data_IF_251460809849
#
_entry.id   IF_251460809849
#
_cell.length_a   1.000
_cell.length_b   1.000
_cell.length_c   1.000
_cell.angle_alpha   90.00
_cell.angle_beta   90.00
_cell.angle_gamma   90.00
#
_symmetry.space_group_name_H-M   'P 1'
#
loop_
_entity.id
_entity.type
_entity.pdbx_description
1 polymer ?
#
# COMPACT_ATOMS: atom_id res chain seq x y z
N UNK A 1 -27.16 25.87 39.54
CA UNK A 1 -26.72 25.36 38.24
C UNK A 1 -27.78 24.62 37.34
N UNK A 2 -27.60 25.06 36.14
CA UNK A 2 -28.51 23.95 35.19
C UNK A 2 -28.43 22.46 35.32
N UNK A 3 -29.33 21.73 35.70
CA UNK A 3 -29.64 20.54 36.08
C UNK A 3 -29.51 19.36 34.43
N UNK A 4 -29.59 20.35 33.43
CA UNK A 4 -29.45 19.88 32.00
C UNK A 4 -28.54 20.44 31.30
N UNK A 5 -28.49 20.52 29.69
CA UNK A 5 -27.17 20.75 28.90
C UNK A 5 -25.96 20.87 29.51
N UNK A 6 -25.01 21.70 28.92
CA UNK A 6 -23.54 21.91 29.31
C UNK A 6 -23.25 22.02 30.85
N UNK A 7 -22.91 21.01 31.95
CA UNK A 7 -22.94 20.73 33.14
C UNK A 7 -21.27 20.77 32.94
N UNK A 8 -20.58 20.58 34.03
CA UNK A 8 -19.34 20.18 35.01
C UNK A 8 -19.04 18.78 34.42
N UNK A 9 -20.15 17.80 34.61
CA UNK A 9 -20.25 16.49 34.23
C UNK A 9 -19.99 16.54 32.95
N UNK A 10 -20.50 16.88 32.10
CA UNK A 10 -20.78 16.92 30.44
C UNK A 10 -22.19 17.22 30.60
N UNK A 11 -22.69 16.96 29.13
CA UNK A 11 -23.55 17.23 28.92
C UNK A 11 -24.77 16.36 29.17
N UNK A 12 -25.45 16.57 29.74
CA UNK A 12 -27.10 15.79 30.24
C UNK A 12 -28.32 16.36 29.14
N UNK A 13 -29.09 15.31 29.09
CA UNK A 13 -29.96 15.24 28.22
C UNK A 13 -31.37 15.78 28.78
N UNK A 14 -31.46 16.35 28.86
CA UNK A 14 -33.34 16.36 29.13
C UNK A 14 -33.99 15.40 28.62
N UNK A 15 -34.88 14.83 29.24
CA UNK A 15 -35.70 13.75 28.04
C UNK A 15 -37.35 14.17 27.87
N UNK A 16 -38.11 13.07 27.40
CA UNK A 16 -39.39 14.07 26.79
C UNK A 16 -40.22 14.11 28.14
N UNK A 17 -40.23 13.17 28.69
CA UNK A 17 -40.71 12.78 29.97
C UNK A 17 -40.71 14.23 31.09
N UNK A 18 -39.46 14.97 31.67
CA UNK A 18 -39.54 16.03 32.01
C UNK A 18 -39.27 17.46 31.14
N UNK A 19 -39.66 17.46 29.94
CA UNK A 19 -40.00 18.38 29.48
C UNK A 19 -41.38 18.45 29.16
N UNK A 20 -41.94 17.62 29.11
CA UNK A 20 -43.58 17.39 28.86
C UNK A 20 -44.04 17.84 30.40
N UNK A 21 -43.62 17.24 31.77
CA UNK A 21 -44.00 17.92 32.65
C UNK A 21 -43.57 19.21 32.81
N UNK A 22 -42.94 19.89 32.46
CA UNK A 22 -42.42 21.61 32.27
C UNK A 22 -43.93 22.15 31.70
N UNK A 23 -43.80 21.45 30.62
CA UNK A 23 -44.52 22.21 29.40
C UNK A 23 -46.29 22.11 29.70
N UNK A 24 -46.31 20.94 30.77
CA UNK A 24 -47.86 20.94 31.37
C UNK A 24 -48.14 22.10 32.63
N UNK A 25 -46.98 22.11 33.48
CA UNK A 25 -47.11 23.09 33.91
C UNK A 25 -47.15 24.28 34.33
N UNK A 26 -46.39 25.00 32.85
CA UNK A 26 -46.23 26.08 32.09
C UNK A 26 -47.75 26.42 31.73
N UNK A 27 -48.40 25.51 31.11
CA UNK A 27 -49.92 25.28 30.32
C UNK A 27 -50.42 25.68 31.79
N UNK A 28 -51.02 25.23 32.45
CA UNK A 28 -51.73 25.31 34.07
C UNK A 28 -51.41 26.67 34.50
N UNK A 29 -50.46 27.32 34.49
CA UNK A 29 -49.64 28.47 34.92
C UNK A 29 -50.37 30.10 33.80
N UNK A 30 -50.20 29.32 32.68
CA UNK A 30 -50.51 30.27 31.69
C UNK A 30 -52.51 30.73 31.69
N UNK A 31 -52.97 29.52 31.57
CA UNK A 31 -54.19 28.89 31.59
C UNK A 31 -55.54 28.90 32.51
N UNK A 32 -54.91 28.39 33.41
CA UNK A 32 -55.51 28.51 34.94
C UNK A 32 -55.19 26.98 35.50
N UNK A 33 -55.42 26.69 36.55
CA UNK A 33 -55.27 25.46 37.06
C UNK A 33 -56.66 24.16 36.56
N UNK A 34 -57.43 24.52 36.34
CA UNK A 34 -58.85 23.50 36.11
C UNK A 34 -58.42 23.34 34.53
N UNK A 35 -57.92 23.63 33.51
CA UNK A 35 -57.36 22.97 32.39
C UNK A 35 -57.19 21.57 32.74
N UNK A 36 -57.89 20.69 31.52
CA UNK A 36 -57.29 19.34 31.62
C UNK A 36 -56.45 19.27 30.75
N UNK A 37 -55.20 18.63 31.11
CA UNK A 37 -54.14 18.39 29.88
C UNK A 37 -54.18 17.11 30.09
N UNK A 38 -55.15 16.44 29.50
CA UNK A 38 -54.56 14.86 29.37
C UNK A 38 -54.44 14.28 27.68
N UNK A 39 -53.69 13.54 27.50
CA UNK A 39 -53.23 13.45 26.29
C UNK A 39 -54.13 13.13 25.38
N UNK A 40 -55.58 13.02 25.63
CA UNK A 40 -57.19 13.22 25.04
C UNK A 40 -57.43 14.10 24.65
N UNK A 41 -57.04 15.18 25.41
CA UNK A 41 -57.41 16.64 24.80
C UNK A 41 -56.89 17.35 23.99
N UNK A 42 -57.12 18.46 23.40
CA UNK A 42 -56.35 19.01 22.30
C UNK A 42 -55.28 19.58 22.96
N UNK A 43 -55.52 20.05 23.78
CA UNK A 43 -54.20 21.27 24.62
C UNK A 43 -52.67 19.69 24.81
N UNK A 44 -53.43 18.96 25.42
CA UNK A 44 -52.59 17.76 26.00
C UNK A 44 -51.63 17.09 24.69
N UNK A 45 -52.31 16.56 23.96
CA UNK A 45 -52.25 16.46 22.06
C UNK A 45 -50.86 17.22 21.56
N UNK A 46 -50.95 18.31 21.77
CA UNK A 46 -50.11 19.35 20.85
C UNK A 46 -48.96 19.70 22.09
N UNK A 47 -48.95 19.83 23.30
CA UNK A 47 -48.27 19.92 24.44
C UNK A 47 -46.98 18.56 24.16
N UNK A 48 -47.69 17.55 23.37
CA UNK A 48 -47.16 16.34 23.63
C UNK A 48 -45.78 16.20 22.16
N UNK A 49 -46.76 16.49 21.30
CA UNK A 49 -46.08 16.47 19.70
C UNK A 49 -44.84 18.01 20.23
N UNK A 50 -45.18 19.22 20.61
CA UNK A 50 -44.34 20.23 20.96
C UNK A 50 -42.85 19.28 21.66
N UNK A 51 -43.20 18.58 22.92
CA UNK A 51 -42.04 17.78 23.99
C UNK A 51 -41.50 16.75 23.31
N UNK A 52 -41.98 16.38 21.82
CA UNK A 52 -41.51 15.41 21.49
C UNK A 52 -40.34 15.71 20.23
N UNK A 53 -40.81 17.00 19.55
CA UNK A 53 -40.25 17.82 18.89
C UNK A 53 -38.71 18.26 19.56
N UNK A 54 -38.87 19.19 20.83
CA UNK A 54 -37.63 19.47 21.67
C UNK A 54 -36.81 18.30 22.09
N UNK A 55 -37.63 17.03 22.41
CA UNK A 55 -36.99 15.92 22.46
C UNK A 55 -35.80 15.70 21.64
N UNK A 56 -36.74 15.38 19.82
CA UNK A 56 -35.42 15.37 19.07
C UNK A 56 -34.11 16.60 18.65
N UNK A 57 -34.59 17.84 19.31
CA UNK A 57 -33.74 18.80 19.21
C UNK A 57 -32.06 18.35 20.46
N UNK A 58 -33.27 17.99 21.89
CA UNK A 58 -32.10 17.53 22.95
C UNK A 58 -31.10 16.71 22.41
N UNK A 59 -31.62 15.45 21.76
CA UNK A 59 -30.65 14.45 21.05
C UNK A 59 -30.41 14.98 19.63
N UNK A 60 -30.05 16.12 19.19
CA UNK A 60 -29.52 16.40 18.22
C UNK A 60 -28.68 17.05 18.47
N UNK A 61 -28.37 18.30 19.65
CA UNK A 61 -27.52 18.45 20.67
C UNK A 61 -26.83 17.56 21.40
N UNK A 62 -27.18 16.42 21.87
CA UNK A 62 -26.47 16.02 22.72
C UNK A 62 -25.07 14.94 21.55
N UNK A 63 -26.05 14.89 20.10
CA UNK A 63 -25.10 14.24 19.36
C UNK A 63 -23.85 15.71 19.07
N UNK A 64 -24.11 16.52 18.57
CA UNK A 64 -23.50 17.75 18.31
C UNK A 64 -22.15 17.79 19.14
N UNK A 65 -22.87 17.57 20.54
CA UNK A 65 -21.51 17.87 21.33
C UNK A 65 -20.74 16.73 21.75
N UNK A 66 -21.35 15.27 21.27
CA UNK A 66 -20.75 14.02 20.99
C UNK A 66 -19.94 14.31 20.21
N UNK A 67 -20.46 14.67 18.82
CA UNK A 67 -19.21 15.36 17.91
C UNK A 67 -17.59 15.49 17.68
N UNK A 68 -18.20 16.36 18.73
CA UNK A 68 -16.81 17.17 19.01
C UNK A 68 -15.96 16.56 19.62
N UNK A 69 -15.96 15.59 20.51
CA UNK A 69 -14.77 14.35 21.03
C UNK A 69 -14.27 13.41 20.15
N UNK A 70 -13.51 13.16 20.30
CA UNK A 70 -12.79 11.96 19.16
C UNK A 70 -13.95 10.15 20.03
N UNK A 71 -13.10 10.26 21.15
CA UNK A 71 -14.23 9.23 21.36
C UNK A 71 -15.33 8.83 21.50
N UNK A 72 -16.27 9.91 21.14
CA UNK A 72 -17.77 10.05 20.68
C UNK A 72 -18.07 10.21 19.40
N UNK A 73 -17.35 10.72 18.63
CA UNK A 73 -17.18 10.80 17.59
C UNK A 73 -17.40 9.82 16.07
N UNK A 74 -18.12 9.86 14.84
CA UNK A 74 -17.71 8.83 13.96
C UNK A 74 -17.97 9.57 12.48
N UNK A 75 -16.89 8.68 11.80
CA UNK A 75 -16.86 8.96 10.32
C UNK A 75 -16.50 10.30 10.44
N UNK A 76 -16.73 10.97 9.35
CA UNK A 76 -16.04 12.74 9.25
C UNK A 76 -16.48 13.68 10.38
N UNK A 77 -17.15 13.19 10.97
CA UNK A 77 -17.03 13.99 12.79
C UNK A 77 -15.83 13.46 13.11
N UNK A 78 -15.36 12.21 13.47
CA UNK A 78 -14.51 11.23 14.05
C UNK A 78 -13.33 12.20 13.02
N UNK A 79 -12.84 12.14 12.39
CA UNK A 79 -11.83 12.78 10.76
C UNK A 79 -11.57 14.71 11.45
N UNK A 80 -12.36 15.10 11.31
CA UNK A 80 -12.28 16.34 11.70
C UNK A 80 -11.48 16.61 13.62
N UNK A 81 -12.84 15.91 14.45
CA UNK A 81 -11.65 15.78 15.54
C UNK A 81 -10.32 14.70 16.10
N UNK A 82 -10.06 14.25 15.11
CA UNK A 82 -8.55 13.81 15.35
C UNK A 82 -7.78 14.65 14.45
N UNK A 83 -7.95 15.55 13.13
CA UNK A 83 -7.50 16.03 12.66
C UNK A 83 -6.61 17.48 13.83
N UNK A 84 -7.37 17.71 14.47
CA UNK A 84 -6.19 18.46 15.81
C UNK A 84 -5.18 18.17 16.41
N UNK A 85 -4.63 16.63 16.53
CA UNK A 85 -3.44 15.83 17.18
C UNK A 85 -2.90 15.70 15.27
N UNK A 86 -2.93 15.97 14.24
CA UNK A 86 -2.56 15.53 13.11
C UNK A 86 -2.67 14.20 12.53
N UNK A 87 -3.26 13.56 13.20
CA UNK A 87 -3.79 11.92 12.70
C UNK A 87 -4.90 12.79 11.54
N UNK A 88 -4.19 12.15 10.72
CA UNK A 88 -5.17 11.41 9.50
C UNK A 88 -5.69 10.34 9.09
N UNK A 89 -6.84 9.84 8.88
CA UNK A 89 -7.68 8.31 8.40
C UNK A 89 -6.46 8.07 7.47
N UNK A 90 -6.35 6.62 7.33
CA UNK A 90 -5.76 5.75 6.23
C UNK A 90 -6.79 5.52 5.00
N UNK A 91 -6.19 6.34 3.83
CA UNK A 91 -6.97 5.94 3.43
C UNK A 91 -6.41 4.79 2.54
N UNK A 92 -7.48 4.10 1.27
CA UNK A 92 -8.03 2.73 0.94
C UNK A 92 -7.01 3.07 -0.49
N UNK A 93 -6.29 1.97 -0.80
CA UNK A 93 -5.15 1.53 -1.80
C UNK A 93 -5.51 0.35 -2.63
N UNK A 94 -5.69 0.43 -3.46
CA UNK A 94 -5.57 -0.68 -4.46
C UNK A 94 -3.78 -1.93 -4.28
N UNK A 95 -4.09 -2.95 -4.85
CA UNK A 95 -2.86 -3.90 -4.52
C UNK A 95 -2.76 -3.64 -6.28
N UNK A 96 -1.10 -3.65 -6.20
CA UNK A 96 -0.46 -3.55 -7.72
C UNK A 96 0.82 -4.27 -7.90
N UNK A 97 0.94 -4.92 -8.91
CA UNK A 97 1.85 -5.69 -9.55
C UNK A 97 2.44 -4.97 -10.85
N UNK A 98 3.83 -5.35 -10.95
CA UNK A 98 4.36 -4.73 -12.46
C UNK A 98 3.95 -6.49 -12.86
N UNK A 99 3.30 -6.33 -14.14
CA UNK A 99 2.98 -7.77 -14.98
C UNK A 99 4.01 -7.40 -16.24
N UNK A 100 4.42 -8.69 -17.26
CA UNK A 100 4.76 -8.47 -18.32
C UNK A 100 4.25 -9.07 -18.95
N UNK A 101 3.76 -8.66 -20.08
CA UNK A 101 3.09 -9.27 -21.41
C UNK A 101 4.08 -9.26 -22.57
N UNK A 102 3.99 -10.80 -22.98
CA UNK A 102 4.64 -11.48 -23.48
C UNK A 102 3.69 -11.72 -25.20
N UNK A 103 4.71 -11.49 -26.36
CA UNK A 103 3.64 -11.40 -27.83
C UNK A 103 4.57 -11.18 -28.69
N UNK A 104 3.81 -10.39 -29.61
CA UNK A 104 4.30 -9.69 -31.21
C UNK A 104 4.46 -8.28 -30.72
N UNK A 105 5.41 -7.55 -31.96
CA UNK A 105 5.80 -6.23 -31.88
C UNK A 105 4.45 -5.95 -32.39
N UNK A 106 4.13 -4.78 -32.08
CA UNK A 106 2.90 -3.67 -32.30
C UNK A 106 1.43 -4.35 -31.23
N UNK A 107 1.42 -5.26 -30.92
CA UNK A 107 0.27 -5.48 -30.47
C UNK A 107 0.22 -5.02 -29.30
N UNK A 108 -1.31 -4.37 -29.46
CA UNK A 108 -2.26 -3.54 -28.81
C UNK A 108 -2.71 -4.19 -27.29
N UNK A 109 -2.42 -3.41 -26.33
CA UNK A 109 -2.79 -3.90 -24.86
C UNK A 109 -3.90 -2.96 -24.23
N UNK A 110 -5.08 -2.98 -24.88
CA UNK A 110 -6.62 -1.98 -24.11
C UNK A 110 -6.29 -1.70 -22.62
N UNK A 111 -6.23 -0.29 -21.99
CA UNK A 111 -6.84 -0.37 -20.82
C UNK A 111 -8.24 -1.61 -20.78
N UNK A 112 -7.90 -1.39 -19.07
CA UNK A 112 -9.19 -2.51 -18.32
C UNK A 112 -8.50 -4.15 -18.81
N UNK A 113 -7.14 -4.20 -19.48
CA UNK A 113 -6.96 -5.79 -20.09
C UNK A 113 -7.19 -5.99 -18.28
N UNK A 114 -7.47 -7.88 -18.30
CA UNK A 114 -7.63 -8.41 -16.82
C UNK A 114 -6.50 -9.81 -17.22
N UNK A 115 -6.00 -9.32 -15.92
CA UNK A 115 -5.21 -10.20 -15.48
C UNK A 115 -5.73 -11.17 -14.07
N UNK A 116 -5.12 -12.44 -14.03
CA UNK A 116 -5.57 -13.40 -12.30
C UNK A 116 -4.06 -13.80 -11.92
N UNK A 117 -4.18 -13.08 -10.70
CA UNK A 117 -3.72 -13.44 -9.44
C UNK A 117 -3.36 -15.53 -9.79
N UNK A 118 -3.19 -15.71 -9.74
CA UNK A 118 -3.88 -17.89 -9.87
C UNK A 118 -3.71 -18.21 -8.51
N UNK A 119 -3.12 -18.12 -7.24
CA UNK A 119 -3.15 -18.04 -6.10
C UNK A 119 -4.30 -17.34 -5.12
N UNK A 120 -4.21 -16.31 -5.32
CA UNK A 120 -6.07 -15.80 -5.04
C UNK A 120 -6.81 -15.45 -5.16
N UNK A 121 -6.74 -15.72 -7.05
CA UNK A 121 -8.27 -15.47 -7.37
C UNK A 121 -8.35 -14.08 -7.77
N UNK A 122 -8.16 -13.15 -7.28
CA UNK A 122 -8.14 -11.82 -7.50
C UNK A 122 -8.02 -11.24 -8.99
N UNK A 123 -8.25 -10.47 -9.39
CA UNK A 123 -7.98 -9.61 -10.57
C UNK A 123 -7.64 -8.30 -10.70
N UNK A 124 -6.51 -8.46 -11.72
CA UNK A 124 -5.99 -7.08 -11.41
C UNK A 124 -5.83 -6.49 -13.08
N UNK A 125 -6.02 -5.03 -13.63
CA UNK A 125 -6.43 -4.81 -14.46
C UNK A 125 -5.26 -3.37 -15.23
N UNK A 126 -4.91 -3.34 -16.11
CA UNK A 126 -3.85 -2.25 -16.73
C UNK A 126 -5.51 -1.13 -16.67
N UNK A 127 -4.28 0.16 -16.31
CA UNK A 127 -4.89 1.37 -16.18
C UNK A 127 -5.26 2.17 -17.03
N UNK A 128 -4.18 2.03 -18.26
CA UNK A 128 -4.21 2.48 -19.60
C UNK A 128 -4.19 2.03 -20.96
N UNK A 129 -4.44 2.10 -21.69
CA UNK A 129 -3.71 1.59 -23.44
C UNK A 129 -2.13 1.14 -23.40
N UNK A 130 -1.76 0.74 -23.84
CA UNK A 130 0.19 0.60 -24.55
C UNK A 130 0.16 -0.72 -25.06
N UNK A 131 1.02 -0.42 -26.31
CA UNK A 131 1.58 -1.40 -27.19
C UNK A 131 2.74 -1.86 -27.22
N UNK A 132 2.99 -3.40 -27.23
CA UNK A 132 4.53 -4.39 -27.19
C UNK A 132 4.89 -3.01 -28.29
N UNK A 133 6.21 -2.69 -27.53
CA UNK A 133 7.39 -2.29 -28.59
C UNK A 133 8.47 -2.09 -27.89
N UNK A 134 9.54 -2.39 -29.67
CA UNK A 134 10.88 -2.79 -29.31
C UNK A 134 11.83 -1.91 -28.41
N UNK A 135 11.02 -0.56 -28.17
CA UNK A 135 11.88 0.90 -27.75
C UNK A 135 11.79 0.56 -25.94
N UNK A 136 10.88 -0.17 -25.86
CA UNK A 136 10.13 -0.07 -24.43
C UNK A 136 9.54 -1.46 -23.97
N UNK A 137 11.31 -2.31 -24.28
CA UNK A 137 10.84 -4.27 -24.30
C UNK A 137 11.59 -3.88 -22.61
N UNK A 138 10.43 -4.78 -21.94
CA UNK A 138 11.12 -5.43 -20.43
C UNK A 138 11.43 -6.86 -21.30
N UNK A 139 10.79 -7.52 -21.94
CA UNK A 139 11.81 -8.60 -22.32
C UNK A 139 12.31 -8.40 -23.89
N UNK A 140 12.67 -9.45 -24.10
CA UNK A 140 12.95 -9.62 -26.08
C UNK A 140 13.75 -11.18 -26.24
N UNK A 141 13.31 -11.73 -27.09
CA UNK A 141 13.63 -12.74 -27.21
C UNK A 141 14.26 -13.00 -28.78
N UNK A 142 15.75 -13.29 -28.86
CA UNK A 142 16.65 -13.47 -29.87
C UNK A 142 16.78 -14.14 -30.99
N UNK A 143 16.24 -14.67 -31.87
CA UNK A 143 16.25 -15.60 -32.41
C UNK A 143 16.90 -15.83 -34.47
N UNK A 144 17.70 -16.52 -34.53
CA UNK A 144 17.87 -16.06 -36.29
C UNK A 144 17.24 -16.36 -37.34
N UNK A 145 17.07 -15.47 -37.76
CA UNK A 145 16.17 -15.62 -39.16
C UNK A 145 17.13 -16.13 -40.92
N UNK A 146 18.12 -16.62 -40.41
CA UNK A 146 18.92 -17.66 -41.40
C UNK A 146 19.36 -18.76 -41.10
N UNK A 147 19.87 -19.69 -41.87
CA UNK A 147 20.07 -21.04 -41.62
C UNK A 147 21.16 -21.39 -42.42
N UNK A 148 21.92 -20.30 -43.24
CA UNK A 148 23.00 -20.47 -43.81
C UNK A 148 24.08 -19.54 -43.21
N UNK A 149 24.90 -19.21 -42.23
CA UNK A 149 25.77 -19.17 -41.67
C UNK A 149 27.17 -19.15 -42.43
N UNK A 150 28.44 -18.18 -42.43
CA UNK A 150 29.41 -18.30 -43.30
C UNK A 150 30.29 -17.71 -42.01
N UNK A 151 31.96 -18.46 -41.85
CA UNK A 151 32.56 -17.06 -41.34
C UNK A 151 32.94 -16.10 -41.95
N UNK A 152 32.67 -14.78 -40.70
CA UNK A 152 33.20 -13.85 -40.74
C UNK A 152 31.51 -12.52 -40.94
N UNK A 153 30.40 -13.63 -41.20
CA UNK A 153 29.24 -12.73 -41.14
C UNK A 153 28.81 -12.13 -39.94
N UNK A 154 28.23 -11.21 -39.60
CA UNK A 154 28.58 -10.22 -38.50
C UNK A 154 27.26 -10.32 -38.03
N UNK A 155 26.82 -10.91 -37.42
CA UNK A 155 25.60 -10.62 -35.79
C UNK A 155 25.64 -9.12 -35.30
N UNK A 156 24.38 -8.76 -34.53
CA UNK A 156 24.64 -7.64 -33.95
C UNK A 156 23.15 -7.39 -33.57
N UNK A 157 23.10 -6.68 -31.98
CA UNK A 157 21.78 -6.28 -31.38
C UNK A 157 22.28 -4.74 -30.73
N UNK A 158 21.62 -3.75 -31.26
CA UNK A 158 21.55 -3.00 -30.53
C UNK A 158 20.54 -2.35 -29.45
N UNK A 159 21.20 -2.21 -28.14
CA UNK A 159 20.90 -2.03 -26.93
C UNK A 159 20.86 -0.49 -26.26
N UNK A 160 20.06 0.23 -26.10
CA UNK A 160 19.47 1.57 -25.89
C UNK A 160 20.86 2.58 -26.74
N UNK A 161 21.03 2.12 -28.13
CA UNK A 161 21.85 2.98 -28.84
C UNK A 161 23.02 2.39 -28.88
N UNK A 162 23.53 1.19 -28.44
CA UNK A 162 24.88 1.14 -28.09
C UNK A 162 25.35 -0.51 -28.75
N UNK A 163 25.29 -0.40 -30.20
CA UNK A 163 25.98 -1.46 -30.65
C UNK A 163 27.02 -3.12 -30.14
N UNK A 164 26.17 -3.96 -29.89
CA UNK A 164 26.65 -5.13 -29.61
C UNK A 164 26.85 -6.40 -30.18
N UNK A 165 28.24 -6.70 -31.03
CA UNK A 165 28.51 -7.34 -32.54
C UNK A 165 29.11 -8.70 -31.99
N UNK A 166 29.52 -9.53 -32.54
CA UNK A 166 29.64 -11.29 -32.91
C UNK A 166 30.02 -11.07 -33.92
N UNK A 167 30.71 -12.02 -34.82
CA UNK A 167 31.24 -12.38 -35.74
C UNK A 167 31.53 -13.74 -36.13
N UNK A 168 30.95 -14.38 -36.95
CA UNK A 168 30.46 -15.79 -37.01
C UNK A 168 32.35 -16.52 -37.15
N UNK A 169 32.30 -17.33 -36.61
CA UNK A 169 34.11 -18.29 -36.09
C UNK A 169 33.97 -19.26 -37.44
N UNK A 170 32.22 -20.02 -37.52
CA UNK A 170 32.16 -21.26 -38.19
C UNK A 170 30.99 -21.27 -38.24
N UNK A 171 30.14 -21.88 -39.69
CA UNK A 171 29.14 -22.43 -39.60
C UNK A 171 28.23 -23.14 -38.96
N UNK A 172 27.35 -22.23 -37.10
CA UNK A 172 27.20 -23.00 -36.17
C UNK A 172 26.30 -21.46 -35.41
N UNK A 173 24.99 -21.99 -35.42
CA UNK A 173 24.35 -21.71 -34.66
C UNK A 173 24.28 -21.39 -33.28
N UNK A 174 24.29 -22.43 -32.53
CA UNK A 174 25.41 -22.16 -31.17
C UNK A 174 26.16 -21.00 -30.87
N UNK A 175 27.14 -21.19 -31.82
CA UNK A 175 28.51 -20.19 -31.43
C UNK A 175 28.00 -19.00 -31.88
N UNK A 176 27.21 -18.97 -32.94
CA UNK A 176 26.63 -17.17 -32.87
C UNK A 176 25.79 -16.83 -31.67
N UNK A 177 24.88 -17.88 -31.09
CA UNK A 177 23.98 -17.65 -30.24
C UNK A 177 24.52 -16.99 -28.95
N UNK A 178 25.89 -18.37 -28.81
CA UNK A 178 27.08 -18.10 -27.23
C UNK A 178 27.49 -16.79 -27.29
N UNK A 179 28.24 -16.51 -28.80
CA UNK A 179 29.03 -15.68 -28.80
C UNK A 179 28.68 -14.03 -28.50
N UNK A 180 27.26 -13.68 -29.54
CA UNK A 180 26.40 -12.70 -29.38
C UNK A 180 25.42 -12.32 -27.67
N UNK A 181 25.03 -13.43 -27.52
CA UNK A 181 24.84 -13.40 -25.72
C UNK A 181 26.57 -13.09 -24.44
N UNK A 182 27.46 -13.43 -25.04
CA UNK A 182 28.42 -13.48 -24.62
C UNK A 182 28.43 -11.85 -24.12
N UNK A 183 28.66 -11.27 -25.56
CA UNK A 183 29.04 -9.66 -25.04
C UNK A 183 27.78 -9.13 -24.91
N UNK A 184 26.17 -9.41 -24.57
CA UNK A 184 25.26 -8.94 -24.48
C UNK A 184 25.42 -9.09 -22.66
N UNK A 185 25.97 -10.34 -22.16
CA UNK A 185 25.66 -10.34 -20.52
C UNK A 185 26.89 -9.58 -19.94
N UNK A 186 27.73 -8.59 -20.81
CA UNK A 186 28.62 -7.51 -20.02
C UNK A 186 27.48 -6.14 -19.46
N UNK A 187 25.81 -5.91 -20.11
CA UNK A 187 24.93 -5.15 -19.79
C UNK A 187 24.76 -5.40 -18.29
N UNK A 188 24.89 -4.18 -17.31
CA UNK A 188 24.40 -4.68 -15.95
C UNK A 188 22.91 -4.43 -15.38
N UNK A 189 22.32 -3.89 -16.39
CA UNK A 189 20.99 -3.74 -15.99
C UNK A 189 19.78 -5.04 -16.92
N UNK A 190 20.19 -5.85 -17.52
CA UNK A 190 19.17 -6.92 -17.80
C UNK A 190 20.06 -8.14 -17.70
N UNK A 191 19.07 -9.52 -17.56
CA UNK A 191 19.76 -10.87 -17.34
C UNK A 191 19.58 -11.06 -19.04
N UNK A 192 20.54 -11.82 -19.51
CA UNK A 192 20.71 -12.82 -20.71
C UNK A 192 20.65 -14.45 -20.23
N UNK A 193 20.05 -14.71 -20.94
CA UNK A 193 19.74 -16.65 -20.75
C UNK A 193 20.00 -16.55 -22.30
N UNK A 194 20.21 -17.99 -22.63
CA UNK A 194 20.83 -18.38 -23.91
C UNK A 194 20.61 -20.01 -24.01
N UNK A 195 19.95 -20.80 -24.58
CA UNK A 195 19.52 -22.23 -25.14
C UNK A 195 20.58 -22.68 -26.23
N UNK A 196 21.22 -22.25 -26.76
CA UNK A 196 22.13 -22.32 -28.01
C UNK A 196 21.62 -22.20 -28.83
N UNK A 197 20.01 -21.66 -29.13
CA UNK A 197 19.54 -21.91 -30.41
C UNK A 197 18.88 -19.82 -30.43
N UNK A 198 18.15 -19.49 -29.17
CA UNK A 198 17.82 -18.40 -28.29
C UNK A 198 18.60 -17.48 -27.23
N UNK A 199 18.78 -16.10 -27.69
CA UNK A 199 19.03 -15.35 -26.54
C UNK A 199 17.23 -14.82 -26.19
N UNK A 200 17.70 -14.87 -24.75
CA UNK A 200 16.53 -14.04 -24.11
C UNK A 200 16.82 -12.82 -23.03
N UNK A 201 16.70 -11.73 -23.30
CA UNK A 201 17.11 -10.68 -22.49
C UNK A 201 15.86 -10.20 -21.45
N UNK A 202 16.16 -9.89 -20.37
CA UNK A 202 15.02 -9.48 -19.55
C UNK A 202 15.60 -8.39 -18.55
N UNK A 203 14.75 -7.03 -18.60
CA UNK A 203 15.25 -5.94 -17.79
C UNK A 203 15.20 -6.29 -16.33
N UNK A 204 16.12 -5.93 -16.12
CA UNK A 204 16.02 -6.36 -14.08
C UNK A 204 16.25 -5.01 -13.75
N UNK A 205 17.45 -4.33 -13.32
CA UNK A 205 17.41 -2.79 -12.75
C UNK A 205 17.00 -1.48 -13.69
N UNK A 206 16.32 -1.82 -14.65
CA UNK A 206 15.99 -0.72 -15.14
C UNK A 206 14.21 -1.00 -15.79
N UNK A 207 13.38 -0.11 -15.91
CA UNK A 207 11.37 -0.41 -16.16
C UNK A 207 11.89 -1.38 -17.42
N UNK A 208 12.80 -1.13 -18.40
CA UNK A 208 12.41 -1.61 -20.16
C UNK A 208 13.73 -1.06 -20.69
N UNK A 209 14.37 -1.61 -21.77
CA UNK A 209 15.15 -0.98 -22.78
C UNK A 209 14.66 -1.08 -24.03
N UNK A 210 15.53 -0.09 -25.14
CA UNK A 210 15.29 -0.55 -26.10
C UNK A 210 15.94 -1.44 -26.89
N UNK A 211 15.53 -2.07 -27.97
CA UNK A 211 16.33 -2.96 -29.16
C UNK A 211 16.05 -3.10 -30.18
N UNK A 212 17.30 -2.95 -30.99
CA UNK A 212 17.05 -3.85 -32.47
C UNK A 212 17.75 -4.43 -32.82
N UNK A 213 17.54 -5.66 -33.99
CA UNK A 213 18.62 -6.61 -34.54
C UNK A 213 19.00 -6.20 -35.97
N UNK A 214 20.64 -6.91 -36.71
CA UNK A 214 20.75 -6.97 -37.77
C UNK A 214 19.74 -7.66 -38.95
N UNK A 215 19.57 -7.86 -40.19
CA UNK A 215 18.31 -8.49 -41.09
C UNK A 215 18.66 -10.43 -40.63
N UNK A 216 19.67 -10.67 -40.49
CA UNK A 216 19.91 -12.37 -40.24
C UNK A 216 19.50 -12.49 -38.78
N UNK A 217 19.03 -11.21 -37.71
CA UNK A 217 18.25 -12.23 -36.38
C UNK A 217 17.00 -11.37 -36.81
N UNK A 218 16.32 -11.98 -35.76
CA UNK A 218 15.03 -11.64 -35.28
C UNK A 218 14.28 -11.48 -33.94
N UNK A 219 13.79 -10.32 -33.68
CA UNK A 219 12.94 -10.55 -32.19
C UNK A 219 11.41 -11.16 -32.63
N UNK A 220 11.91 -12.57 -31.92
CA UNK A 220 10.92 -13.53 -32.18
C UNK A 220 9.35 -13.02 -31.39
N UNK A 221 10.13 -12.47 -30.09
CA UNK A 221 9.06 -12.20 -29.20
C UNK A 221 9.47 -11.31 -28.19
N UNK A 222 8.83 -10.19 -28.31
CA UNK A 222 8.62 -9.21 -27.01
C UNK A 222 7.67 -8.82 -25.97
N UNK A 223 8.51 -8.47 -24.56
CA UNK A 223 7.75 -8.65 -23.47
C UNK A 223 7.73 -6.80 -22.69
N UNK A 224 6.51 -6.40 -22.69
CA UNK A 224 6.07 -5.17 -22.40
C UNK A 224 5.40 -5.16 -21.21
N UNK A 225 6.33 -5.02 -20.01
CA UNK A 225 5.81 -4.18 -18.77
C UNK A 225 5.00 -3.35 -18.20
N UNK A 226 3.77 -3.30 -17.75
CA UNK A 226 2.77 -2.53 -17.09
C UNK A 226 2.34 -2.79 -15.77
N UNK A 227 2.22 -2.10 -15.00
CA UNK A 227 1.55 -2.15 -13.58
C UNK A 227 -0.06 -1.88 -13.52
N UNK A 228 -0.50 -3.11 -13.43
CA UNK A 228 -1.45 -3.11 -13.05
C UNK A 228 -2.09 -3.13 -11.60
N UNK A 229 -3.11 -2.69 -11.65
CA UNK A 229 -4.10 -2.62 -9.83
C UNK A 229 -5.63 -3.33 -10.21
N UNK A 230 -5.60 -3.77 -8.94
CA UNK A 230 -6.89 -3.98 -8.49
C UNK A 230 -7.98 -3.07 -8.86
N UNK A 231 -9.34 -3.56 -8.86
CA UNK A 231 -10.33 -2.40 -9.34
C UNK A 231 -10.84 -1.66 -7.74
N UNK A 232 -10.68 -2.69 -7.17
CA UNK A 232 -11.44 -2.14 -5.99
C UNK A 232 -9.91 -2.18 -4.87
N UNK A 233 -9.82 -1.78 -3.99
CA UNK A 233 -9.01 -1.55 -2.29
C UNK A 233 -8.82 -3.09 -2.22
N UNK A 234 -7.99 -3.75 -1.86
CA UNK A 234 -7.30 -5.05 -1.74
C UNK A 234 -6.35 -4.88 -1.13
N UNK A 235 -6.24 -6.18 -0.42
CA UNK A 235 -4.38 -6.56 0.48
C UNK A 235 -3.72 -7.62 0.27
N UNK A 236 -4.51 -8.17 -1.28
CA UNK A 236 -4.28 -9.06 -2.07
C UNK A 236 -2.28 -8.31 -2.31
N UNK A 237 -1.55 -10.04 -2.53
CA UNK A 237 -0.55 -9.86 -2.52
C UNK A 237 0.34 -10.76 -3.44
N UNK A 238 0.37 -10.58 -4.68
CA UNK A 238 0.45 -10.99 -5.63
C UNK A 238 2.31 -11.48 -5.92
N UNK A 239 2.51 -12.43 -5.07
CA UNK A 239 3.92 -13.36 -5.13
C UNK A 239 4.67 -13.49 -6.37
N UNK A 240 6.40 -13.70 -6.79
CA UNK A 240 6.39 -13.85 -7.79
C UNK A 240 5.99 -15.26 -8.65
N UNK A 241 5.76 -15.22 -10.19
CA UNK A 241 4.98 -16.16 -11.37
C UNK A 241 3.81 -16.32 -10.76
N UNK A 242 3.13 -15.37 -9.74
CA UNK A 242 1.01 -15.66 -9.16
C UNK A 242 0.52 -14.89 -10.75
N UNK A 243 0.70 -13.78 -11.38
CA UNK A 243 0.15 -13.17 -12.36
C UNK A 243 0.18 -13.83 -13.37
N UNK A 244 0.06 -14.84 -13.94
CA UNK A 244 0.17 -16.25 -15.19
C UNK A 244 -0.99 -16.53 -15.85
N UNK A 245 -2.54 -16.03 -15.38
CA UNK A 245 -3.27 -16.13 -16.24
C UNK A 245 -4.22 -14.69 -17.14
N UNK A 246 -3.78 -14.94 -18.43
CA UNK A 246 -4.58 -13.59 -19.07
C UNK A 246 -6.17 -14.06 -19.03
N UNK A 247 -7.14 -13.30 -18.89
CA UNK A 247 -8.61 -13.37 -18.60
C UNK A 247 -8.88 -12.94 -19.92
N UNK A 248 -8.36 -11.89 -20.20
CA UNK A 248 -9.18 -11.02 -21.67
C UNK A 248 -8.29 -11.58 -22.68
N UNK A 249 -8.86 -12.47 -23.57
CA UNK A 249 -8.10 -12.63 -24.86
C UNK A 249 -7.61 -11.42 -25.69
N UNK A 250 -6.25 -11.73 -26.15
CA UNK A 250 -5.79 -10.54 -26.72
C UNK A 250 -4.66 -10.84 -27.76
N UNK A 251 -5.36 -11.22 -28.90
CA UNK A 251 -4.90 -11.40 -29.91
C UNK A 251 -3.11 -10.93 -30.52
N UNK A 252 -2.38 -11.70 -30.68
CA UNK A 252 -0.36 -11.56 -30.57
C UNK A 252 -0.23 -11.46 -28.91
N UNK A 253 -1.20 -11.16 -28.03
CA UNK A 253 -0.48 -11.66 -27.07
C UNK A 253 -0.32 -13.01 -26.47
N UNK A 254 0.89 -13.81 -26.07
CA UNK A 254 0.95 -15.40 -25.56
C UNK A 254 0.97 -15.70 -24.10
N UNK A 255 1.65 -14.78 -23.14
CA UNK A 255 1.62 -14.73 -22.06
C UNK A 255 1.94 -13.45 -21.34
N UNK A 256 1.33 -13.83 -20.05
CA UNK A 256 1.77 -12.79 -19.17
C UNK A 256 2.35 -13.39 -17.48
N UNK A 257 3.15 -12.88 -17.50
CA UNK A 257 3.87 -13.30 -15.85
C UNK A 257 4.47 -11.84 -15.25
N UNK A 258 4.57 -12.07 -13.63
CA UNK A 258 5.14 -11.14 -12.78
C UNK A 258 6.26 -11.84 -12.65
N UNK A 259 7.92 -11.01 -12.82
CA UNK A 259 8.93 -11.04 -12.49
C UNK A 259 9.04 -10.82 -10.94
N UNK A 260 8.59 -9.96 -10.32
CA UNK A 260 9.05 -9.58 -9.13
C UNK A 260 7.29 -9.49 -8.02
N UNK A 261 7.48 -9.67 -6.89
CA UNK A 261 6.67 -9.52 -5.78
C UNK A 261 5.66 -7.65 -6.00
N UNK A 262 4.00 -7.88 -6.50
CA UNK A 262 3.43 -6.82 -5.86
C UNK A 262 3.09 -6.27 -4.97
N UNK A 263 2.72 -5.19 -4.87
CA UNK A 263 2.55 -4.32 -3.55
C UNK A 263 0.81 -4.76 -3.09
N UNK A 264 0.98 -4.94 -2.22
CA UNK A 264 -0.16 -4.91 -1.23
C UNK A 264 -0.98 -3.59 -1.09
N UNK A 265 -2.33 -3.37 -1.16
CA UNK A 265 -2.97 -2.22 -1.07
C UNK A 265 -3.46 -2.61 0.76
N UNK A 266 -5.02 -1.52 0.84
CA UNK A 266 -5.45 -1.44 2.15
C UNK A 266 -6.44 -1.18 1.99
N UNK A 267 -7.37 -1.95 2.92
CA UNK A 267 -9.08 -1.03 2.96
C UNK A 267 -8.84 0.66 4.34
N UNK A 268 -9.56 1.56 4.03
CA UNK A 268 -9.48 2.69 4.52
C UNK A 268 -9.90 1.70 6.11
N UNK A 269 -8.94 2.59 6.65
CA UNK A 269 -8.99 2.45 8.48
C UNK A 269 -10.53 2.90 8.68
N UNK A 270 -11.07 2.10 9.94
CA UNK A 270 -12.13 2.01 10.65
C UNK A 270 -12.05 2.98 11.58
N UNK A 271 -12.90 3.18 12.10
CA UNK A 271 -13.46 3.87 13.27
C UNK A 271 -12.53 3.58 14.72
N UNK A 272 -12.98 2.42 14.68
CA UNK A 272 -12.21 1.90 15.45
C UNK A 272 -10.40 2.14 15.84
N UNK A 273 -10.17 1.35 14.30
CA UNK A 273 -8.39 1.73 14.54
C UNK A 273 -8.01 3.04 14.30
N UNK A 274 -8.79 4.37 13.43
CA UNK A 274 -8.28 5.19 14.21
C UNK A 274 -8.66 5.99 15.40
N UNK A 275 -9.26 5.65 16.17
CA UNK A 275 -9.62 5.43 17.75
C UNK A 275 -8.45 4.96 18.20
N UNK A 276 -7.70 3.79 17.81
CA UNK A 276 -6.34 3.01 18.39
C UNK A 276 -5.54 4.22 18.12
N UNK A 277 -5.53 4.31 16.80
CA UNK A 277 -3.99 5.34 16.67
C UNK A 277 -4.33 7.12 16.94
N UNK A 278 -5.18 7.31 17.38
CA UNK A 278 -5.47 8.72 17.82
C UNK A 278 -4.61 9.05 18.98
N UNK A 279 -4.32 8.25 19.96
CA UNK A 279 -3.63 8.51 21.02
C UNK A 279 -2.33 8.55 20.49
N UNK A 280 -1.90 7.82 19.31
CA UNK A 280 -0.26 8.22 18.71
C UNK A 280 -0.21 9.69 18.21
N UNK A 281 -1.35 10.21 17.89
CA UNK A 281 -0.87 11.18 17.35
C UNK A 281 -0.85 12.47 17.66
N UNK A 282 -0.05 12.38 18.82
CA UNK A 282 -0.26 13.32 19.24
C UNK A 282 1.43 14.14 19.49
N UNK A 283 2.21 12.89 18.84
CA UNK A 283 3.77 12.71 18.77
C UNK A 283 4.00 12.99 17.18
N UNK A 284 2.96 13.02 16.07
CA UNK A 284 3.39 13.63 14.62
C UNK A 284 3.50 14.75 14.52
N UNK A 285 2.94 15.34 15.22
CA UNK A 285 3.16 16.58 15.15
C UNK A 285 4.40 16.83 15.61
N UNK A 286 5.24 16.13 16.46
CA UNK A 286 6.76 16.45 17.09
C UNK A 286 7.61 15.78 15.39
N UNK A 287 8.97 16.46 16.26
CA UNK A 287 10.35 15.66 15.64
C UNK A 287 11.15 15.31 16.55
N UNK A 288 12.45 14.67 16.04
CA UNK A 288 13.48 14.72 16.79
C UNK A 288 13.14 13.76 18.26
N UNK A 289 12.13 13.04 18.76
CA UNK A 289 12.40 11.69 19.98
C UNK A 289 12.31 10.49 19.07
N UNK A 290 12.23 9.57 19.80
CA UNK A 290 12.10 8.18 18.99
C UNK A 290 10.56 8.06 19.07
N UNK A 291 8.99 8.71 19.66
CA UNK A 291 8.06 8.79 19.40
C UNK A 291 7.52 9.20 18.74
N UNK A 292 8.30 10.50 17.99
CA UNK A 292 7.54 10.97 17.14
C UNK A 292 8.33 10.80 15.71
N UNK A 293 9.28 9.47 15.51
CA UNK A 293 10.35 9.13 14.44
C UNK A 293 9.33 8.36 14.15
N UNK A 294 8.67 7.88 15.37
CA UNK A 294 7.87 5.92 15.18
C UNK A 294 6.23 6.65 14.72
N UNK A 295 5.93 7.33 14.86
CA UNK A 295 4.68 7.66 14.73
C UNK A 295 4.23 8.59 13.12
N UNK A 296 5.56 9.05 12.63
CA UNK A 296 5.75 9.61 11.60
C UNK A 296 6.14 8.79 10.30
N UNK A 297 7.13 7.86 11.11
CA UNK A 297 7.26 6.59 9.79
C UNK A 297 6.45 5.70 9.89
N UNK A 298 5.32 5.28 10.80
CA UNK A 298 4.38 4.40 10.27
C UNK A 298 3.94 5.31 9.33
N UNK A 299 3.27 6.15 9.05
CA UNK A 299 2.01 7.17 8.27
C UNK A 299 2.83 6.62 7.02
N UNK A 300 3.85 6.54 6.37
CA UNK A 300 4.83 6.80 5.40
C UNK A 300 3.94 5.48 4.65
N UNK A 301 3.65 5.59 3.57
CA UNK A 301 2.45 4.61 2.65
C UNK A 301 3.52 3.01 2.15
N UNK A 302 2.69 2.48 2.38
CA UNK A 302 3.18 0.63 2.62
C UNK A 302 3.89 0.14 3.60
N UNK A 303 4.06 1.13 4.82
CA UNK A 303 4.58 0.73 6.00
C UNK A 303 3.85 -0.36 6.85
N UNK A 304 4.41 -1.58 7.17
CA UNK A 304 3.22 -2.23 7.79
C UNK A 304 3.80 -2.34 9.61
N UNK A 305 5.43 -2.41 9.27
CA UNK A 305 5.67 -2.16 10.83
C UNK A 305 7.12 -1.96 11.37
N UNK A 306 7.81 -1.16 12.69
CA UNK A 306 8.88 -0.49 12.59
C UNK A 306 9.42 -0.34 14.04
N UNK A 307 10.93 -0.75 14.45
CA UNK A 307 10.76 -0.11 15.68
C UNK A 307 12.10 1.08 15.06
N UNK A 308 12.29 1.87 16.30
CA UNK A 308 13.37 2.89 16.48
C UNK A 308 14.06 2.19 17.48
N UNK A 309 15.54 2.11 17.49
CA UNK A 309 16.34 2.53 18.90
C UNK A 309 17.58 3.34 18.49
N UNK A 310 17.62 4.10 19.56
CA UNK A 310 18.61 5.14 20.07
C UNK A 310 19.51 4.76 21.06
N UNK A 311 20.90 5.52 20.52
CA UNK A 311 22.20 5.38 21.16
C UNK A 311 22.62 6.95 21.68
N UNK A 312 22.33 7.64 22.22
CA UNK A 312 22.38 8.72 22.66
C UNK A 312 24.00 8.80 23.86
N UNK A 313 24.50 7.16 23.82
CA UNK A 313 25.73 7.65 24.26
C UNK A 313 26.99 7.86 23.11
N UNK A 314 28.13 8.06 23.70
CA UNK A 314 29.12 8.57 23.33
C UNK A 314 30.03 6.99 23.15
N UNK A 315 29.28 6.04 23.08
CA UNK A 315 29.96 4.63 22.47
C UNK A 315 29.11 4.00 22.05
N UNK A 316 29.34 2.60 20.98
CA UNK A 316 29.07 1.81 20.51
C UNK A 316 28.29 1.18 21.25
N UNK A 317 26.51 0.74 21.20
CA UNK A 317 25.34 0.22 22.35
C UNK A 317 25.40 -1.02 21.26
N UNK A 318 25.01 -2.44 22.16
CA UNK A 318 23.92 -3.02 20.90
C UNK A 318 24.40 -2.65 19.33
N UNK A 319 25.88 -2.74 19.11
CA UNK A 319 25.68 -2.51 17.49
C UNK A 319 25.57 -1.19 16.98
N UNK A 320 24.98 -0.33 17.30
CA UNK A 320 24.17 1.03 17.02
C UNK A 320 25.39 1.54 16.89
N UNK A 321 25.89 2.62 16.47
CA UNK A 321 27.15 3.47 17.01
C UNK A 321 26.90 4.68 18.13
N UNK A 322 27.67 5.23 18.22
CA UNK A 322 27.75 6.62 19.30
C UNK A 322 26.76 7.65 18.25
N UNK A 323 25.87 8.22 18.81
CA UNK A 323 25.02 9.49 18.82
C UNK A 323 24.37 8.96 17.32
N UNK A 324 23.36 8.14 17.72
CA UNK A 324 22.77 7.50 16.03
C UNK A 324 21.33 6.89 16.58
N UNK A 325 20.60 6.81 15.54
CA UNK A 325 19.41 6.22 15.35
C UNK A 325 19.21 5.04 14.81
N UNK A 326 18.81 3.79 14.96
CA UNK A 326 19.03 2.61 14.23
C UNK A 326 17.40 2.78 14.32
N UNK A 327 16.96 2.08 13.03
CA UNK A 327 15.43 1.86 12.43
C UNK A 327 15.26 1.10 11.70
N UNK A 328 14.48 0.05 11.97
CA UNK A 328 13.96 -1.21 11.23
C UNK A 328 12.22 -1.24 10.61
N UNK A 329 12.41 -0.81 9.30
CA UNK A 329 10.99 -1.22 9.20
C UNK A 329 10.98 -2.09 7.83
N UNK A 330 9.35 -2.35 8.08
CA UNK A 330 9.10 -3.39 7.19
C UNK A 330 7.85 -2.67 6.39
N UNK A 331 7.74 -2.96 5.01
CA UNK A 331 6.88 -2.48 3.46
C UNK A 331 7.25 -1.14 3.75
N UNK A 332 6.92 0.08 2.65
CA UNK A 332 6.84 1.21 2.18
C UNK A 332 8.26 1.25 1.27
N UNK A 333 8.50 2.15 -0.06
CA UNK A 333 9.22 2.67 -0.79
C UNK A 333 10.64 3.13 0.36
N UNK A 334 11.59 2.77 -0.12
CA UNK A 334 12.95 3.05 0.90
C UNK A 334 13.12 4.36 0.47
N UNK A 335 12.99 5.28 -1.07
CA UNK A 335 13.02 6.46 -0.70
C UNK A 335 12.52 7.26 -0.49
N UNK A 336 11.15 7.38 0.58
CA UNK A 336 9.41 7.77 0.76
C UNK A 336 10.19 7.65 2.43
N UNK A 337 10.40 6.48 2.96
CA UNK A 337 11.30 6.20 4.35
C UNK A 337 12.65 6.92 4.71
N UNK A 338 13.35 6.70 3.47
CA UNK A 338 15.18 8.20 3.54
C UNK A 338 14.12 9.10 3.84
N UNK A 339 12.90 10.01 3.02
CA UNK A 339 13.06 11.33 3.31
C UNK A 339 12.38 11.50 4.35
N UNK A 340 11.78 10.57 4.89
CA UNK A 340 10.77 11.06 6.21
C UNK A 340 12.11 10.51 7.25
N UNK A 341 12.65 9.83 7.28
CA UNK A 341 13.56 9.73 8.55
C UNK A 341 14.70 11.38 8.02
N UNK A 342 15.27 11.86 7.03
CA UNK A 342 15.44 12.87 6.98
C UNK A 342 14.75 14.31 7.45
N UNK A 343 13.27 14.23 7.61
CA UNK A 343 12.68 15.34 7.86
C UNK A 343 12.55 15.11 9.57
N UNK A 344 12.13 13.85 10.17
CA UNK A 344 12.00 14.06 11.19
C UNK A 344 12.95 13.53 12.09
N UNK A 345 14.17 12.99 11.95
CA UNK A 345 14.97 12.79 12.34
C UNK A 345 15.90 14.18 13.51
N UNK A 346 16.39 14.23 14.74
CA UNK A 346 17.25 15.27 15.08
C UNK A 346 18.62 15.25 14.22
N UNK A 347 18.54 16.82 13.89
CA UNK A 347 19.96 17.74 13.45
C UNK A 347 21.17 17.09 14.19
N UNK A 348 22.12 16.78 12.93
CA UNK A 348 23.41 16.13 13.99
C UNK A 348 23.51 14.74 14.59
N UNK A 349 22.19 14.03 14.22
CA UNK A 349 22.25 12.32 14.83
C UNK A 349 22.36 11.82 13.26
N UNK A 350 23.03 10.66 13.01
CA UNK A 350 23.70 9.74 12.68
C UNK A 350 22.79 8.85 12.29
N UNK A 351 22.72 8.16 11.10
CA UNK A 351 21.46 7.07 11.21
C UNK A 351 22.58 5.86 10.47
N UNK A 352 21.88 4.23 11.53
CA UNK A 352 22.37 3.33 11.15
C UNK A 352 21.71 2.55 10.59
N UNK A 353 22.61 1.07 9.78
CA UNK A 353 21.61 0.07 8.71
C UNK A 353 22.11 -0.31 7.98
N UNK A 354 21.54 -1.28 6.92
CA UNK A 354 22.41 -1.86 6.28
C UNK A 354 21.59 -1.23 4.73
N UNK A 355 20.51 -0.94 4.77
CA UNK A 355 20.49 0.09 3.48
C UNK A 355 20.63 1.58 3.95
N UNK A 356 21.44 1.97 2.74
CA UNK A 356 21.42 3.44 2.23
C UNK A 356 21.36 3.82 1.36
N UNK A 357 20.78 5.60 1.43
CA UNK A 357 20.40 6.17 0.32
C UNK A 357 20.31 7.10 0.63
N UNK A 358 21.06 8.11 -0.67
CA UNK A 358 21.04 9.59 -0.32
C UNK A 358 19.94 10.43 -0.95
N UNK A 359 19.72 11.17 -0.11
CA UNK A 359 18.05 11.72 -0.03
C UNK A 359 18.11 13.82 -0.05
N UNK A 360 17.56 14.27 -0.78
CA UNK A 360 17.99 15.80 -0.69
C UNK A 360 17.14 16.58 0.06
N UNK A 361 17.64 18.05 0.84
CA UNK A 361 17.29 18.38 1.52
C UNK A 361 16.26 20.12 1.11
N UNK A 362 15.91 20.54 1.58
CA UNK A 362 15.46 21.65 1.00
C UNK A 362 15.79 22.48 0.09
N UNK A 363 17.32 22.54 -0.05
CA UNK A 363 18.37 23.31 -0.02
C UNK A 363 19.18 22.63 -1.34
N UNK A 364 18.88 21.33 -1.55
CA UNK A 364 19.21 20.33 -2.27
C UNK A 364 20.58 19.96 -2.09
N UNK A 365 21.16 19.82 -0.63
CA UNK A 365 22.14 19.54 -0.34
C UNK A 365 22.08 17.71 -0.28
N UNK A 366 22.52 16.60 -0.62
CA UNK A 366 22.30 15.23 -0.12
C UNK A 366 22.87 14.98 1.02
N UNK A 367 21.84 13.95 1.95
CA UNK A 367 22.28 13.33 2.94
C UNK A 367 21.92 12.24 2.94
N UNK A 368 23.18 11.30 3.62
CA UNK A 368 23.42 9.75 3.66
C UNK A 368 22.48 9.19 5.05
N UNK A 369 21.15 8.60 4.77
CA UNK A 369 20.23 8.18 5.44
C UNK A 369 20.58 6.58 5.51
N UNK A 370 20.33 6.10 6.78
CA UNK A 370 20.57 4.84 6.78
C UNK A 370 19.71 3.89 7.48
N UNK A 371 19.06 2.69 7.39
CA UNK A 371 18.07 2.19 7.96
C UNK A 371 18.24 0.52 7.75
N UNK A 372 17.21 -0.72 8.37
CA UNK A 372 17.22 -2.31 7.90
C UNK A 372 16.18 -2.37 7.66
N UNK A 373 16.29 -3.46 6.83
CA UNK A 373 14.58 -4.33 6.57
C UNK A 373 15.11 -5.33 7.46
N UNK A 374 13.55 -5.98 7.63
CA UNK A 374 13.29 -7.24 8.38
C UNK A 374 13.78 -8.56 7.74
N UNK A 375 14.56 -9.39 8.33
CA UNK A 375 14.99 -10.43 7.78
C UNK A 375 13.78 -11.42 8.50
N UNK A 376 13.10 -12.46 7.81
CA UNK A 376 12.10 -13.36 7.89
C UNK A 376 13.15 -14.43 8.60
N UNK A 377 12.77 -15.12 9.68
CA UNK A 377 13.05 -16.43 10.23
C UNK A 377 11.92 -17.49 10.55
N UNK A 378 12.20 -18.41 10.35
CA UNK A 378 10.85 -19.17 10.44
C UNK A 378 10.91 -20.08 12.08
N UNK A 379 10.34 -19.85 12.54
CA UNK A 379 10.38 -20.48 14.20
C UNK A 379 9.05 -21.72 13.86
N UNK A 380 9.41 -22.67 14.23
CA UNK A 380 8.96 -23.48 14.58
C UNK A 380 8.17 -23.94 16.16
N UNK A 381 6.75 -23.83 15.94
CA UNK A 381 6.20 -24.08 17.15
C UNK A 381 5.59 -25.27 17.45
N UNK A 382 5.74 -26.13 18.62
CA UNK A 382 4.22 -27.25 19.26
C UNK A 382 3.68 -26.34 20.31
N UNK A 383 1.94 -26.51 20.02
CA UNK A 383 1.33 -25.68 20.35
C UNK A 383 0.25 -27.11 21.19
N UNK A 384 -0.36 -27.07 22.10
CA UNK A 384 -0.81 -27.84 23.11
C UNK A 384 -1.72 -27.04 23.76
N UNK A 385 -2.90 -27.54 23.18
CA UNK A 385 -4.39 -26.49 23.62
C UNK A 385 -4.78 -27.89 24.51
N UNK A 386 -5.35 -27.19 25.77
CA UNK A 386 -6.18 -27.72 26.21
C UNK A 386 -7.34 -27.04 26.44
N UNK A 387 -8.32 -27.15 25.75
CA UNK A 387 -9.69 -26.58 25.65
C UNK A 387 -10.40 -27.67 27.28
N UNK A 388 -10.36 -26.86 28.16
CA UNK A 388 -12.11 -27.70 29.27
C UNK A 388 -13.07 -27.35 28.88
N UNK A 389 -13.94 -28.46 28.60
CA UNK A 389 -15.27 -28.42 27.99
C UNK A 389 -16.24 -28.10 29.62
N UNK A 390 -17.13 -27.59 30.04
CA UNK A 390 -18.05 -28.07 31.07
C UNK A 390 -19.23 -28.83 30.46
N UNK A 391 -19.02 -29.96 31.30
CA UNK A 391 -19.82 -31.61 31.46
C UNK A 391 -21.26 -31.02 30.78
N UNK A 392 -20.73 -31.07 28.90
CA UNK A 392 -22.26 -31.22 28.64
C UNK A 392 -21.73 -31.74 26.91
N UNK A 393 -20.52 -31.03 26.56
CA UNK A 393 -20.70 -31.12 24.93
C UNK A 393 -19.00 -31.79 24.56
N UNK A 394 -19.09 -33.02 23.70
CA UNK A 394 -18.05 -33.95 23.16
C UNK A 394 -17.02 -33.14 22.21
N UNK A 395 -15.43 -32.65 22.98
CA UNK A 395 -14.53 -31.80 21.96
C UNK A 395 -14.10 -32.73 20.77
N UNK A 396 -14.75 -32.42 19.80
CA UNK A 396 -14.67 -33.47 18.54
C UNK A 396 -12.48 -32.79 18.42
N UNK A 397 -11.61 -33.55 18.55
CA UNK A 397 -10.30 -33.42 18.08
C UNK A 397 -10.35 -32.82 16.57
N UNK A 398 -9.86 -31.25 16.79
CA UNK A 398 -9.27 -31.00 15.30
C UNK A 398 -7.80 -30.98 15.54
N UNK A 399 -7.39 -32.09 14.86
CA UNK A 399 -5.54 -32.33 14.33
C UNK A 399 -5.64 -31.46 13.19
N UNK A 400 -5.21 -30.04 12.87
CA UNK A 400 -3.96 -30.18 11.79
C UNK A 400 -3.61 -28.59 12.53
#
# INVERSE_FOLDING_TARGET
MANYGLTRSGFVRKRMPEQLQELFEKAKQAFGNEIEITPETVLGTMLSIEAERFASLWELVEGVYGAMYPMSATGANLDRAVSFTGVKRLQAERSTVPVIFFGQADTLIPAYTAVRNVASQTLYYTDSEARINANQAAYARIELNTKTINPNDEFSAIINGVAYRFRATRSSVASVIKGLSGQLKEIDYVSVQNDNVIIEITAQSTPHFSISVSPNLTLSRLGLRLELGTEEPSEDKAEIGQMSELITMLDGVVEVNNLVEGTAGRFEESDTELYQRYHLGVWQNGAATVDALYANLRNVVGVNTLRVYENDTDQTVNGIPKRSIYVVIKGGLDQDIAKALLKYKPIGIGTHGRTSLSVKDSQNQPHLIKFSRPRKRYIWLKIIVETFVDEGEMAKRAIS
#
